data_IF_493877816023
#
_entry.id   IF_493877816023
#
_cell.length_a   1.000
_cell.length_b   1.000
_cell.length_c   1.000
_cell.angle_alpha   90.00
_cell.angle_beta   90.00
_cell.angle_gamma   90.00
#
_symmetry.space_group_name_H-M   'P 1'
#
loop_
_entity.id
_entity.type
_entity.pdbx_description
1 polymer ?
#
# COMPACT_ATOMS: atom_id res chain seq x y z
N UNK A 1 -18.99 -9.19 -27.57
CA UNK A 1 -19.32 -8.10 -26.57
C UNK A 1 -19.33 -8.87 -25.03
N UNK A 2 -18.59 -9.08 -23.99
CA UNK A 2 -18.57 -9.91 -22.92
C UNK A 2 -19.60 -9.13 -22.19
N UNK A 3 -20.98 -10.02 -21.85
CA UNK A 3 -21.39 -9.59 -20.90
C UNK A 3 -21.13 -9.65 -19.14
N UNK A 4 -21.46 -8.47 -18.63
CA UNK A 4 -20.98 -8.18 -17.31
C UNK A 4 -22.63 -8.19 -16.21
N UNK A 5 -22.30 -8.92 -15.01
CA UNK A 5 -22.99 -9.17 -14.20
C UNK A 5 -23.03 -7.89 -13.08
N UNK A 6 -24.29 -7.15 -12.85
CA UNK A 6 -24.94 -6.16 -12.39
C UNK A 6 -24.40 -6.51 -10.78
N UNK A 7 -23.97 -5.99 -9.93
CA UNK A 7 -23.42 -6.53 -8.69
C UNK A 7 -24.45 -5.90 -7.81
N UNK A 8 -25.71 -6.35 -7.04
CA UNK A 8 -25.90 -5.51 -5.72
C UNK A 8 -24.79 -5.00 -4.91
N UNK A 9 -25.49 -3.90 -4.13
CA UNK A 9 -24.31 -3.35 -3.15
C UNK A 9 -24.33 -4.78 -2.12
N UNK A 10 -24.83 -5.24 -1.36
CA UNK A 10 -24.60 -6.14 -0.57
C UNK A 10 -23.44 -7.07 -0.75
N UNK A 11 -22.98 -7.56 -2.26
CA UNK A 11 -22.51 -8.08 -2.59
C UNK A 11 -20.79 -7.82 -2.78
N UNK A 12 -21.01 -7.05 -3.26
CA UNK A 12 -19.81 -6.09 -3.53
C UNK A 12 -18.47 -6.14 -2.47
N UNK A 13 -18.69 -5.82 -1.62
CA UNK A 13 -17.46 -6.61 -0.08
C UNK A 13 -17.03 -7.76 -0.01
N UNK A 14 -18.06 -8.66 -0.55
CA UNK A 14 -17.32 -10.40 -0.65
C UNK A 14 -16.97 -10.83 -1.82
N UNK A 15 -17.10 -9.83 -3.48
CA UNK A 15 -16.34 -10.12 -4.00
C UNK A 15 -14.97 -9.25 -4.05
N UNK A 16 -14.81 -8.04 -3.13
CA UNK A 16 -13.57 -7.77 -3.25
C UNK A 16 -12.74 -8.04 -2.65
N UNK A 17 -13.14 -8.76 -1.64
CA UNK A 17 -12.36 -9.56 -0.74
C UNK A 17 -11.69 -10.99 -1.38
N UNK A 18 -12.39 -11.59 -2.39
CA UNK A 18 -12.32 -12.70 -2.90
C UNK A 18 -10.83 -12.35 -4.44
N UNK A 19 -11.23 -11.00 -5.07
CA UNK A 19 -10.67 -10.78 -5.76
C UNK A 19 -8.91 -10.07 -5.82
N UNK A 20 -9.38 -9.81 -4.36
CA UNK A 20 -7.89 -9.17 -3.50
C UNK A 20 -7.41 -10.45 -2.76
N UNK A 21 -7.71 -10.96 -2.33
CA UNK A 21 -7.15 -12.35 -1.41
C UNK A 21 -6.92 -13.65 -2.48
N UNK A 22 -7.16 -14.05 -3.88
CA UNK A 22 -6.65 -14.77 -4.00
C UNK A 22 -5.46 -14.87 -4.56
N UNK A 23 -4.96 -16.57 -4.11
CA UNK A 23 -3.28 -16.66 -4.17
C UNK A 23 -2.71 -16.19 -5.35
N UNK A 24 -3.02 -16.40 -6.33
CA UNK A 24 -2.42 -15.68 -7.58
C UNK A 24 -3.05 -14.35 -8.55
N UNK A 25 -3.61 -13.30 -7.31
CA UNK A 25 -3.14 -12.28 -7.29
C UNK A 25 -2.00 -11.48 -6.85
N UNK A 26 -0.92 -12.35 -6.52
CA UNK A 26 0.32 -11.79 -6.60
C UNK A 26 0.15 -10.50 -5.38
N UNK A 27 -0.82 -10.41 -5.16
CA UNK A 27 -0.89 -8.91 -3.82
C UNK A 27 -1.12 -7.58 -4.72
N UNK A 28 -0.95 -7.28 -6.03
CA UNK A 28 -0.69 -6.79 -6.65
C UNK A 28 -1.28 -5.02 -6.46
N UNK A 29 -2.42 -4.71 -5.46
CA UNK A 29 -2.60 -3.04 -5.39
C UNK A 29 -3.58 -3.24 -5.92
N UNK A 30 -4.19 -1.69 -5.70
CA UNK A 30 -5.75 -1.43 -6.17
C UNK A 30 -5.52 -2.01 -8.01
N UNK A 31 -4.72 -1.99 -8.81
CA UNK A 31 -4.83 -1.57 -9.84
C UNK A 31 -5.76 -3.22 -10.65
N UNK A 32 -4.71 -4.24 -10.34
CA UNK A 32 -5.26 -5.30 -10.74
C UNK A 32 -6.19 -6.15 -10.22
N UNK A 33 -6.81 -5.83 -8.78
CA UNK A 33 -8.01 -5.87 -8.29
C UNK A 33 -9.68 -5.17 -9.00
N UNK A 34 -8.99 -4.15 -9.70
CA UNK A 34 -9.92 -3.04 -10.26
C UNK A 34 -10.18 -3.90 -11.71
N UNK A 35 -8.99 -4.46 -12.57
CA UNK A 35 -8.96 -4.93 -13.79
C UNK A 35 -9.58 -6.72 -13.63
N UNK A 36 -9.55 -7.19 -12.63
CA UNK A 36 -10.43 -8.23 -12.51
C UNK A 36 -11.55 -8.27 -12.44
N UNK A 37 -12.53 -7.23 -11.39
CA UNK A 37 -13.43 -6.88 -11.50
C UNK A 37 -14.38 -6.51 -12.34
N UNK A 38 -13.69 -4.97 -13.21
CA UNK A 38 -13.86 -5.27 -14.57
C UNK A 38 -14.38 -6.04 -15.45
N UNK A 39 -13.48 -7.40 -15.36
CA UNK A 39 -13.44 -8.50 -16.47
C UNK A 39 -15.19 -8.77 -16.32
N UNK A 40 -15.58 -9.24 -15.13
CA UNK A 40 -17.10 -10.16 -15.12
C UNK A 40 -18.43 -9.69 -14.23
N UNK A 41 -17.92 -8.09 -13.52
CA UNK A 41 -18.81 -7.66 -13.04
C UNK A 41 -18.94 -5.82 -13.32
N UNK A 42 -20.20 -5.33 -12.91
CA UNK A 42 -20.59 -3.60 -12.85
C UNK A 42 -21.01 -3.31 -11.60
N UNK A 43 -20.66 -2.31 -11.56
CA UNK A 43 -21.52 -1.06 -10.58
C UNK A 43 -21.18 0.15 -11.46
N UNK A 44 -22.14 0.90 -10.45
CA UNK A 44 -21.61 2.37 -10.95
C UNK A 44 -20.50 3.05 -9.76
N UNK A 45 -19.45 3.63 -9.96
CA UNK A 45 -18.19 3.91 -9.07
C UNK A 45 -17.09 2.57 -8.54
N UNK A 46 -17.06 1.90 -9.73
CA UNK A 46 -16.20 0.55 -9.15
C UNK A 46 -14.99 1.42 -8.78
N UNK A 47 -14.77 1.77 -9.74
CA UNK A 47 -12.60 2.46 -9.16
C UNK A 47 -12.68 3.07 -7.85
N UNK A 48 -13.76 3.80 -7.03
CA UNK A 48 -13.80 4.04 -6.11
C UNK A 48 -13.52 3.62 -4.89
N UNK A 49 -14.84 2.73 -4.93
CA UNK A 49 -15.13 1.19 -4.22
C UNK A 49 -14.00 0.81 -3.64
N UNK A 50 -13.06 0.07 -5.55
CA UNK A 50 -11.85 -0.66 -5.04
C UNK A 50 -10.85 -0.03 -4.55
N UNK A 51 -10.70 1.35 -4.83
CA UNK A 51 -9.62 2.43 -3.91
C UNK A 51 -9.71 2.80 -2.58
N UNK A 52 -11.45 2.81 -1.99
CA UNK A 52 -11.55 2.71 -0.68
C UNK A 52 -11.15 1.67 0.25
N UNK A 53 -12.06 0.67 -0.51
CA UNK A 53 -11.03 -0.87 -0.07
C UNK A 53 -9.76 -1.32 0.48
N UNK A 54 -8.83 -1.16 -0.83
CA UNK A 54 -7.28 -0.93 -0.71
C UNK A 54 -6.73 -0.50 0.54
N UNK A 55 -7.45 0.94 0.89
CA UNK A 55 -7.19 2.11 1.69
C UNK A 55 -7.67 1.73 2.95
N UNK A 56 -7.95 1.03 3.68
CA UNK A 56 -8.71 0.43 4.49
C UNK A 56 -8.47 -1.07 4.58
N UNK A 57 -7.74 -1.69 3.98
CA UNK A 57 -7.41 -3.07 3.76
C UNK A 57 -5.91 -3.38 4.72
N UNK A 58 -5.93 -3.74 5.84
CA UNK A 58 -4.54 -4.31 6.83
C UNK A 58 -3.56 -4.55 5.87
N UNK A 59 -3.41 -5.44 5.28
CA UNK A 59 -2.58 -6.19 4.56
C UNK A 59 -1.89 -5.39 2.99
N UNK A 60 -2.96 -4.67 2.82
CA UNK A 60 -2.56 -3.19 1.86
C UNK A 60 -1.67 -2.69 2.44
N UNK A 61 -1.73 -1.79 3.57
CA UNK A 61 -1.27 -0.73 4.38
C UNK A 61 0.04 -1.26 5.25
N UNK A 62 -0.05 -2.23 5.46
CA UNK A 62 1.34 -2.97 5.81
C UNK A 62 2.46 -3.12 4.88
N UNK A 63 1.89 -3.21 3.44
CA UNK A 63 2.75 -3.57 2.69
C UNK A 63 2.88 -2.87 1.74
N UNK A 64 2.50 -1.37 2.10
CA UNK A 64 2.66 0.04 1.18
C UNK A 64 4.02 0.47 0.87
N UNK A 65 4.59 0.47 -0.23
CA UNK A 65 5.87 1.41 0.23
C UNK A 65 5.28 2.84 0.54
N UNK A 66 6.38 3.27 1.54
CA UNK A 66 5.98 4.78 1.93
C UNK A 66 7.06 5.13 1.33
N UNK A 67 6.50 6.12 0.26
CA UNK A 67 6.58 7.10 -1.07
C UNK A 67 6.81 8.22 0.02
N UNK A 68 6.53 8.71 0.86
CA UNK A 68 6.84 9.89 1.91
C UNK A 68 8.04 9.94 2.59
N UNK A 69 8.69 11.26 2.17
CA UNK A 69 9.90 10.98 3.35
C UNK A 69 9.80 11.93 4.18
N UNK A 70 10.24 11.61 5.37
CA UNK A 70 10.21 12.31 6.37
C UNK A 70 10.21 13.38 6.36
N UNK A 71 9.33 14.33 6.64
CA UNK A 71 9.87 15.92 6.21
C UNK A 71 10.22 16.95 7.24
N UNK A 72 11.25 16.19 8.06
CA UNK A 72 11.58 16.72 9.16
C UNK A 72 12.52 17.74 8.56
N UNK A 73 12.94 18.55 8.22
CA UNK A 73 14.63 19.30 7.81
C UNK A 73 15.67 18.58 9.13
N UNK A 74 16.88 17.98 8.01
CA UNK A 74 18.12 17.74 9.06
C UNK A 74 18.05 18.73 10.12
N UNK A 75 18.38 18.64 10.67
CA UNK A 75 19.09 19.73 11.84
C UNK A 75 20.52 19.33 12.38
N UNK A 76 21.01 20.85 12.10
CA UNK A 76 22.44 20.98 12.15
C UNK A 76 22.91 20.31 13.65
N UNK A 77 24.05 19.51 13.31
CA UNK A 77 24.61 18.99 15.15
C UNK A 77 25.59 19.89 15.41
N UNK A 78 25.04 20.15 16.50
CA UNK A 78 26.51 21.05 17.38
C UNK A 78 27.47 20.35 17.34
N UNK A 79 28.96 21.13 16.71
CA UNK A 79 29.89 21.01 16.46
C UNK A 79 30.68 21.42 18.48
N UNK A 80 31.18 20.07 18.79
CA UNK A 80 32.21 20.78 20.00
C UNK A 80 33.40 21.68 20.06
N UNK A 81 33.05 22.19 21.13
CA UNK A 81 34.34 23.73 21.09
C UNK A 81 35.86 23.28 21.20
N UNK A 82 35.85 21.65 22.46
CA UNK A 82 36.91 21.33 22.53
C UNK A 82 37.10 20.17 22.24
N UNK A 83 39.04 19.29 21.67
CA UNK A 83 38.97 18.20 21.30
C UNK A 83 38.52 17.47 22.55
N UNK A 84 37.94 15.81 22.11
CA UNK A 84 37.38 15.04 22.69
C UNK A 84 36.06 15.05 23.31
N UNK A 85 35.37 16.25 23.46
CA UNK A 85 34.09 16.17 23.84
C UNK A 85 33.02 15.04 23.14
N UNK A 86 33.27 14.49 22.05
CA UNK A 86 32.35 14.37 21.50
C UNK A 86 32.75 12.98 20.38
N UNK A 87 32.59 11.55 20.87
CA UNK A 87 33.20 10.18 19.85
C UNK A 87 31.93 9.77 19.47
N UNK A 88 32.20 9.43 18.18
CA UNK A 88 31.08 8.31 17.87
C UNK A 88 32.04 7.49 17.22
N UNK A 89 31.37 6.35 17.64
CA UNK A 89 32.27 4.43 17.26
C UNK A 89 31.23 3.96 16.02
N UNK A 90 31.44 3.34 15.16
CA UNK A 90 30.60 2.43 14.32
C UNK A 90 31.40 0.99 14.45
N UNK A 91 30.44 0.02 14.31
CA UNK A 91 31.28 -1.44 13.93
C UNK A 91 30.93 -1.65 12.42
N UNK A 92 32.41 -2.47 11.84
CA UNK A 92 31.67 -2.42 10.56
C UNK A 92 31.42 -4.36 10.92
N UNK A 93 30.69 -4.81 9.86
CA UNK A 93 30.02 -5.90 9.91
C UNK A 93 30.88 -7.36 9.49
N UNK A 94 31.01 -8.12 9.66
CA UNK A 94 31.48 -9.09 9.68
C UNK A 94 32.64 -9.54 9.05
N UNK A 95 34.47 -9.63 9.25
CA UNK A 95 35.07 -10.25 9.09
C UNK A 95 35.18 -11.88 7.84
#
# INVERSE_FOLDING_TARGET
MRSKVVLPKCKRDEVLKVAHEILLAGHLGEQKTRQRIKYSFFWPEITKYVKEFCQCYWQCQVRRAITYRDRIPLQPIFRPENPFEVWSSDCIGPL
#
